data_IF_807032195392
#
_entry.id   IF_807032195392
#
_cell.length_a   1.000
_cell.length_b   1.000
_cell.length_c   1.000
_cell.angle_alpha   90.00
_cell.angle_beta   90.00
_cell.angle_gamma   90.00
#
_symmetry.space_group_name_H-M   'P 1'
#
loop_
_entity.id
_entity.type
_entity.pdbx_description
1 polymer ?
#
# COMPACT_ATOMS: atom_id res chain seq x y z
N UNK A 1 -4.31 6.58 -16.48
CA UNK A 1 -2.93 6.86 -16.60
C UNK A 1 -2.85 5.39 -15.25
N UNK A 2 -1.79 4.31 -15.99
CA UNK A 2 -2.08 3.00 -15.77
C UNK A 2 -0.92 2.56 -14.23
N UNK A 3 0.01 4.09 -14.50
CA UNK A 3 1.61 3.34 -13.49
C UNK A 3 0.77 3.24 -12.26
N UNK A 4 -0.20 4.17 -11.63
CA UNK A 4 -0.47 3.76 -9.99
C UNK A 4 -0.74 2.34 -9.74
N UNK A 5 -1.53 1.61 -10.86
CA UNK A 5 -1.82 -0.13 -10.56
C UNK A 5 -0.28 -1.03 -11.01
N UNK A 6 0.06 -0.46 -11.91
CA UNK A 6 1.20 -1.29 -12.29
C UNK A 6 2.18 -1.16 -10.85
N UNK A 7 2.63 0.59 -10.17
CA UNK A 7 3.44 0.15 -9.13
C UNK A 7 2.91 -0.84 -7.81
N UNK A 8 1.64 -0.93 -7.99
CA UNK A 8 1.16 -1.09 -6.47
C UNK A 8 1.12 -3.05 -7.22
N UNK A 9 0.99 -3.56 -8.14
CA UNK A 9 0.82 -4.44 -8.20
C UNK A 9 2.27 -5.60 -8.13
N UNK A 10 3.62 -4.83 -8.68
CA UNK A 10 4.42 -4.78 -8.40
C UNK A 10 5.35 -5.00 -7.21
N UNK A 11 4.99 -3.96 -6.53
CA UNK A 11 5.21 -3.64 -4.93
C UNK A 11 4.39 -5.28 -4.35
N UNK A 12 3.21 -5.08 -4.74
CA UNK A 12 2.48 -6.62 -4.24
C UNK A 12 3.07 -7.79 -4.24
N UNK A 13 3.37 -8.06 -5.35
CA UNK A 13 3.82 -9.45 -5.97
C UNK A 13 5.60 -9.27 -5.43
N UNK A 14 6.11 -8.18 -5.39
CA UNK A 14 7.36 -8.79 -4.27
C UNK A 14 7.23 -8.69 -2.70
N UNK A 15 6.39 -8.12 -1.67
CA UNK A 15 6.24 -8.28 -0.76
C UNK A 15 5.33 -9.94 -0.65
N UNK A 16 4.36 -10.03 -1.28
CA UNK A 16 3.95 -11.87 -1.19
C UNK A 16 5.27 -12.66 -1.66
N UNK A 17 5.94 -12.41 -2.32
CA UNK A 17 7.31 -13.13 -3.04
C UNK A 17 8.55 -13.52 -1.57
N UNK A 18 8.18 -12.14 -0.45
CA UNK A 18 9.08 -11.86 0.67
C UNK A 18 8.39 -12.87 1.72
N UNK A 19 6.72 -13.27 1.39
CA UNK A 19 5.85 -13.86 2.59
C UNK A 19 4.94 -12.98 3.06
N UNK A 20 4.97 -12.09 2.79
CA UNK A 20 4.12 -10.98 3.72
C UNK A 20 2.38 -11.25 2.65
N UNK A 21 1.42 -11.61 3.57
CA UNK A 21 -0.08 -11.66 3.10
C UNK A 21 -0.15 -10.07 2.17
N UNK A 22 -0.55 -9.99 1.28
CA UNK A 22 -1.26 -8.65 0.07
C UNK A 22 -2.36 -8.49 0.13
N UNK A 23 -2.95 -7.83 0.19
CA UNK A 23 -4.10 -7.49 -0.11
C UNK A 23 -4.36 -6.48 -1.70
N UNK A 24 -4.30 -6.68 -3.18
CA UNK A 24 -4.07 -5.88 -3.59
C UNK A 24 -5.84 -5.20 -4.13
N UNK A 25 -6.25 -4.14 -3.95
CA UNK A 25 -6.71 -3.32 -4.32
C UNK A 25 -7.01 -2.58 -6.00
N UNK A 26 -7.47 -3.47 -6.94
CA UNK A 26 -7.34 -3.43 -8.19
C UNK A 26 -8.58 -2.43 -8.51
N UNK A 27 -9.66 -2.26 -7.93
CA UNK A 27 -11.38 -2.24 -8.17
C UNK A 27 -11.14 -0.32 -8.78
N UNK A 28 -11.14 -0.24 -9.81
CA UNK A 28 -10.81 1.04 -11.30
C UNK A 28 -11.91 1.67 -10.81
N UNK A 29 -13.32 1.58 -10.59
CA UNK A 29 -14.63 2.18 -10.55
C UNK A 29 -14.67 2.73 -8.78
N UNK A 30 -14.13 2.36 -8.05
CA UNK A 30 -14.57 2.60 -6.73
C UNK A 30 -13.54 4.02 -6.42
N UNK A 31 -13.96 4.89 -5.23
CA UNK A 31 -13.45 5.79 -4.92
C UNK A 31 -12.02 5.38 -3.83
N UNK A 32 -10.99 6.05 -3.71
CA UNK A 32 -10.18 5.88 -2.60
C UNK A 32 -10.78 5.44 -1.49
N UNK A 33 -11.90 6.39 -1.03
CA UNK A 33 -12.22 6.59 0.40
C UNK A 33 -12.84 5.28 0.77
N UNK A 34 -13.66 5.02 -0.64
CA UNK A 34 -14.36 3.55 -0.49
C UNK A 34 -13.22 2.03 0.05
N UNK A 35 -12.41 2.10 -0.44
CA UNK A 35 -10.91 1.15 -0.77
C UNK A 35 -10.53 1.55 0.62
N UNK A 36 -10.22 2.65 1.35
CA UNK A 36 -10.05 2.74 2.40
C UNK A 36 -10.71 1.80 3.45
N UNK A 37 -12.11 2.64 3.42
CA UNK A 37 -13.19 2.01 4.82
C UNK A 37 -13.29 0.34 4.54
N UNK A 38 -12.79 -0.28 3.19
CA UNK A 38 -13.50 -1.68 3.18
C UNK A 38 -11.82 -2.32 3.99
N UNK A 39 -10.26 -1.51 3.48
CA UNK A 39 -9.39 -1.82 3.96
C UNK A 39 -9.71 -2.22 5.94
N UNK A 40 -9.80 -0.65 6.18
CA UNK A 40 -10.08 -0.92 7.61
C UNK A 40 -11.19 -1.64 8.43
N UNK A 41 -12.33 -1.78 7.24
CA UNK A 41 -13.68 -3.31 8.02
C UNK A 41 -13.00 -4.13 7.89
N UNK A 42 -12.40 -4.93 6.97
CA UNK A 42 -11.64 -6.21 6.96
C UNK A 42 -10.25 -6.78 8.26
N UNK A 43 -10.00 -5.06 8.68
CA UNK A 43 -8.50 -5.32 9.32
C UNK A 43 -7.51 -5.20 8.89
N UNK A 44 -6.78 -4.84 7.77
CA UNK A 44 -5.62 -4.56 7.34
C UNK A 44 -4.75 -3.49 8.36
N UNK A 45 -3.75 -4.05 8.78
CA UNK A 45 -3.35 -3.82 9.92
C UNK A 45 -2.56 -2.22 9.12
N UNK A 46 -1.73 -2.29 7.83
CA UNK A 46 -1.34 -1.55 7.07
C UNK A 46 -1.62 -1.65 5.70
N UNK A 47 -1.81 0.04 5.82
CA UNK A 47 -2.83 0.66 4.32
C UNK A 47 -1.38 0.84 3.53
N UNK A 48 -1.40 0.61 2.50
CA UNK A 48 -0.11 0.60 1.40
C UNK A 48 -1.07 1.91 0.65
N UNK A 49 -1.00 3.51 0.09
CA UNK A 49 -1.69 3.96 -1.05
C UNK A 49 -0.33 4.38 -1.93
N UNK A 50 -0.93 3.80 -3.49
CA UNK A 50 0.05 4.07 -4.11
C UNK A 50 -1.04 5.25 -5.50
N UNK A 51 -0.78 6.06 -5.79
CA UNK A 51 -1.60 7.20 -5.97
C UNK A 51 -0.61 8.34 -6.34
N UNK A 52 -0.82 9.81 -6.30
CA UNK A 52 -0.60 10.68 -6.53
C UNK A 52 0.76 11.35 -6.70
N UNK A 53 1.50 10.79 -5.70
CA UNK A 53 2.64 10.85 -4.67
C UNK A 53 3.95 9.81 -5.71
N UNK A 54 3.15 8.78 -6.83
CA UNK A 54 4.22 7.97 -7.15
C UNK A 54 5.03 9.08 -8.20
N UNK A 55 4.64 10.47 -8.83
CA UNK A 55 4.98 10.73 -9.43
C UNK A 55 6.65 12.09 -8.84
N UNK A 56 6.34 11.92 -7.72
CA UNK A 56 7.65 12.88 -6.96
C UNK A 56 8.34 11.21 -6.58
N UNK A 57 7.63 10.21 -6.71
CA UNK A 57 8.93 8.76 -6.03
C UNK A 57 8.84 8.36 -4.89
N UNK A 58 7.17 8.38 -4.28
CA UNK A 58 6.74 8.60 -2.86
C UNK A 58 5.78 7.57 -3.19
N UNK A 59 5.43 6.57 -1.95
CA UNK A 59 3.78 5.63 -1.84
C UNK A 59 3.74 6.28 -0.15
N UNK A 60 2.00 6.61 0.28
CA UNK A 60 1.82 6.57 1.30
C UNK A 60 1.57 5.27 2.36
N UNK A 61 2.09 5.09 3.24
CA UNK A 61 1.46 4.27 4.31
C UNK A 61 1.09 4.64 5.59
N UNK A 62 0.04 3.76 5.85
CA UNK A 62 -1.01 3.84 6.97
C UNK A 62 -0.83 3.26 8.06
N UNK A 63 -0.96 3.15 9.43
CA UNK A 63 -1.01 2.02 10.30
C UNK A 63 -2.42 2.35 10.80
N UNK A 64 -3.16 1.50 10.69
CA UNK A 64 -4.43 1.41 11.10
C UNK A 64 -4.55 1.51 12.35
N UNK A 65 -3.98 0.81 13.10
CA UNK A 65 -4.19 1.04 14.81
C UNK A 65 -3.75 2.72 15.38
N UNK A 66 -3.06 3.27 14.73
CA UNK A 66 -2.58 4.73 15.39
C UNK A 66 -3.41 5.80 14.69
N UNK A 67 -3.31 5.02 13.42
CA UNK A 67 -3.94 6.51 12.27
C UNK A 67 -3.27 7.26 11.25
N UNK A 68 -1.42 6.89 12.37
CA UNK A 68 -0.20 7.32 11.97
C UNK A 68 -0.08 7.18 9.86
N UNK A 69 0.40 8.63 9.21
CA UNK A 69 0.73 8.36 7.54
C UNK A 69 2.24 8.83 7.43
N UNK A 70 2.95 7.52 7.29
CA UNK A 70 4.21 8.21 6.46
C UNK A 70 4.65 8.00 5.44
N UNK A 71 5.32 8.85 4.63
CA UNK A 71 5.59 8.68 2.92
C UNK A 71 6.69 7.80 2.81
N UNK A 72 7.04 7.46 2.46
CA UNK A 72 8.17 6.32 1.97
C UNK A 72 8.26 6.32 0.05
N UNK A 73 9.70 6.26 0.10
CA UNK A 73 10.44 6.22 -0.83
C UNK A 73 10.25 5.03 -1.87
N UNK A 74 9.16 5.23 -3.07
CA UNK A 74 9.05 3.44 -3.59
C UNK A 74 10.42 2.75 -3.74
N UNK A 75 11.40 3.16 -3.87
CA UNK A 75 12.67 2.38 -3.77
C UNK A 75 13.14 1.80 -2.90
N UNK A 76 12.41 1.74 -1.59
CA UNK A 76 13.13 1.65 -0.06
C UNK A 76 11.45 0.95 0.42
N UNK A 77 10.30 0.87 0.17
CA UNK A 77 9.08 -0.15 0.07
C UNK A 77 8.97 -0.64 0.84
N UNK A 78 9.45 -1.55 -0.43
CA UNK A 78 9.36 -3.34 0.12
C UNK A 78 10.54 -3.46 1.47
N UNK A 79 11.66 -2.82 1.46
CA UNK A 79 12.16 -3.35 3.05
C UNK A 79 11.72 -3.11 3.96
N UNK A 80 11.18 -1.18 3.82
CA UNK A 80 10.20 -0.75 4.87
C UNK A 80 9.16 -1.38 5.24
N UNK A 81 8.40 -2.00 4.32
CA UNK A 81 6.95 -2.77 5.05
C UNK A 81 7.27 -4.34 4.96
N UNK A 82 8.48 -4.76 4.74
CA UNK A 82 9.20 -5.66 5.39
C UNK A 82 9.54 -6.29 6.81
N UNK A 83 9.81 -4.69 6.86
CA UNK A 83 10.38 -4.74 8.96
C UNK A 83 8.97 -4.03 9.82
N UNK A 84 8.19 -3.61 9.44
CA UNK A 84 6.55 -3.14 9.68
C UNK A 84 5.85 -4.58 9.74
N UNK A 85 5.86 -5.32 9.01
CA UNK A 85 5.06 -6.28 9.00
C UNK A 85 5.91 -8.22 9.63
N UNK A 86 6.83 -7.73 9.84
CA UNK A 86 7.34 -9.17 10.44
C UNK A 86 7.28 -8.68 12.19
N UNK A 87 6.89 -7.39 12.95
CA UNK A 87 6.23 -6.81 14.17
C UNK A 87 5.22 -7.41 14.85
#
# INVERSE_FOLDING_TARGET
>A
DDAPFEAAELLGGQLEAAGVRVLYDDRRAVSPGIKFNDSELIGVPTIVVVGKRLVEGFIEVKDRRTGERTDIAMADAVSALLAVCEQ
#
